data_IF_269895832311
#
_entry.id   IF_269895832311
#
_cell.length_a   1.000
_cell.length_b   1.000
_cell.length_c   1.000
_cell.angle_alpha   90.00
_cell.angle_beta   90.00
_cell.angle_gamma   90.00
#
_symmetry.space_group_name_H-M   'P 1'
#
loop_
_entity.id
_entity.type
_entity.pdbx_description
1 polymer ?
#
# COMPACT_ATOMS: atom_id res chain seq x y z
N UNK A 1 16.41 -40.57 46.22
CA UNK A 1 17.27 -41.20 45.37
C UNK A 1 17.43 -41.49 44.16
N UNK A 2 17.49 -40.56 42.84
CA UNK A 2 17.33 -40.96 41.46
C UNK A 2 17.40 -39.58 40.67
N UNK A 3 18.54 -38.79 40.30
CA UNK A 3 19.20 -37.65 39.65
C UNK A 3 19.34 -38.28 38.27
N UNK A 4 17.88 -38.01 37.16
CA UNK A 4 18.58 -38.42 35.97
C UNK A 4 19.25 -37.15 35.22
N UNK A 5 20.26 -36.81 34.52
CA UNK A 5 21.00 -36.55 33.65
C UNK A 5 20.73 -35.92 32.18
N UNK A 6 19.83 -34.49 32.16
CA UNK A 6 20.04 -34.42 30.89
C UNK A 6 20.50 -33.99 30.05
N UNK A 7 21.33 -34.44 28.85
CA UNK A 7 22.58 -34.02 28.39
C UNK A 7 22.05 -32.91 27.17
N UNK A 8 22.27 -32.16 27.05
CA UNK A 8 21.93 -30.87 26.39
C UNK A 8 22.94 -31.45 25.16
N UNK A 9 22.29 -32.06 23.93
CA UNK A 9 23.05 -31.52 22.94
C UNK A 9 22.84 -30.52 22.00
N UNK A 10 24.24 -30.32 21.80
CA UNK A 10 25.09 -29.19 21.08
C UNK A 10 24.67 -29.18 19.49
N UNK A 11 24.08 -28.18 19.04
CA UNK A 11 23.72 -27.92 17.63
C UNK A 11 24.98 -27.68 17.06
N UNK A 12 25.15 -28.17 15.36
CA UNK A 12 26.22 -28.40 15.05
C UNK A 12 26.27 -26.77 14.18
N UNK A 13 27.56 -26.33 14.31
CA UNK A 13 27.71 -24.64 13.70
C UNK A 13 27.95 -25.34 12.19
N UNK A 14 27.53 -24.95 11.23
CA UNK A 14 27.70 -25.20 9.85
C UNK A 14 28.72 -23.91 9.28
N UNK A 15 29.77 -24.50 9.42
CA UNK A 15 30.70 -23.54 8.45
C UNK A 15 30.73 -24.21 7.38
N UNK A 16 30.84 -23.39 6.16
CA UNK A 16 30.68 -23.62 4.77
C UNK A 16 31.32 -22.52 3.46
N UNK A 17 32.66 -22.75 4.01
CA UNK A 17 33.14 -21.09 3.37
C UNK A 17 33.83 -21.80 2.04
N UNK A 18 33.29 -22.59 1.26
CA UNK A 18 33.85 -23.44 0.20
C UNK A 18 33.03 -23.41 -1.04
N UNK A 19 32.40 -22.46 -1.77
CA UNK A 19 31.82 -22.20 -2.74
C UNK A 19 32.17 -20.46 -3.61
N UNK A 20 32.64 -20.03 -3.15
CA UNK A 20 33.09 -18.37 -3.72
C UNK A 20 33.77 -18.38 -4.72
N UNK A 21 34.71 -19.83 -4.67
CA UNK A 21 36.44 -18.99 -5.41
C UNK A 21 36.25 -19.73 -6.90
N UNK A 22 34.98 -19.44 -7.33
CA UNK A 22 34.68 -20.61 -8.58
C UNK A 22 34.46 -19.28 -9.90
N UNK A 23 34.26 -17.93 -9.44
CA UNK A 23 33.57 -16.86 -10.22
C UNK A 23 34.48 -15.68 -10.06
N UNK A 24 35.56 -15.78 -9.55
CA UNK A 24 36.71 -14.28 -9.49
C UNK A 24 37.96 -15.12 -10.62
N UNK A 25 38.05 -15.58 -11.45
CA UNK A 25 39.10 -15.90 -12.35
C UNK A 25 38.84 -15.86 -13.29
N UNK A 26 39.49 -14.22 -13.93
CA UNK A 26 39.24 -14.07 -15.17
C UNK A 26 39.08 -12.36 -15.42
N UNK A 27 39.87 -11.55 -14.88
CA UNK A 27 39.99 -10.08 -14.98
C UNK A 27 41.72 -10.19 -14.86
N UNK A 28 41.92 -10.40 -16.09
CA UNK A 28 43.70 -9.79 -16.68
C UNK A 28 43.87 -9.39 -18.00
N UNK A 29 43.50 -8.40 -18.32
CA UNK A 29 43.60 -7.62 -19.62
C UNK A 29 43.67 -6.35 -19.27
N UNK A 30 44.88 -5.70 -18.99
CA UNK A 30 45.76 -4.63 -19.55
C UNK A 30 45.64 -4.33 -20.87
N UNK A 31 44.52 -3.51 -21.77
CA UNK A 31 45.46 -2.70 -22.73
C UNK A 31 44.27 -1.26 -23.18
N UNK A 32 45.15 -0.64 -22.30
CA UNK A 32 44.64 0.81 -23.11
C UNK A 32 44.85 1.00 -24.21
N UNK A 33 43.50 1.59 -24.84
CA UNK A 33 43.25 2.27 -25.94
C UNK A 33 42.51 3.21 -25.79
N UNK A 34 42.77 4.87 -25.84
CA UNK A 34 42.17 5.96 -27.18
C UNK A 34 40.73 6.37 -26.64
N UNK A 35 40.97 7.50 -25.19
CA UNK A 35 40.60 8.86 -26.19
C UNK A 35 39.90 9.34 -26.97
N UNK A 36 38.64 8.93 -27.50
CA UNK A 36 38.34 9.23 -28.44
C UNK A 36 36.19 10.17 -27.72
N UNK A 37 36.39 11.19 -27.79
CA UNK A 37 34.97 12.12 -27.98
C UNK A 37 34.17 11.70 -27.04
N UNK A 38 33.83 12.86 -25.90
CA UNK A 38 32.90 12.64 -25.21
C UNK A 38 31.89 13.59 -26.03
N UNK A 39 31.02 12.35 -27.08
CA UNK A 39 29.59 12.90 -27.58
C UNK A 39 28.97 13.59 -26.62
N UNK A 40 28.29 14.83 -26.05
CA UNK A 40 27.75 14.92 -25.14
C UNK A 40 26.06 14.68 -25.52
N UNK A 41 26.11 13.65 -25.64
CA UNK A 41 24.23 12.86 -25.82
C UNK A 41 23.93 12.93 -24.24
N UNK A 42 23.74 13.92 -23.66
CA UNK A 42 22.66 13.74 -22.34
C UNK A 42 21.53 12.85 -22.82
N UNK A 43 21.81 11.54 -22.09
CA UNK A 43 20.47 10.53 -22.33
C UNK A 43 19.20 11.39 -22.75
N UNK A 44 18.49 11.68 -23.35
CA UNK A 44 16.95 12.20 -23.98
C UNK A 44 16.72 11.31 -22.34
N UNK A 45 15.83 10.94 -21.16
CA UNK A 45 15.02 10.36 -20.69
C UNK A 45 13.89 11.11 -21.10
N UNK A 46 13.62 9.83 -22.36
CA UNK A 46 12.23 9.93 -22.68
C UNK A 46 11.34 9.72 -21.37
N UNK A 47 10.47 11.09 -20.80
CA UNK A 47 9.33 10.62 -19.87
C UNK A 47 8.43 10.57 -20.93
N UNK A 48 8.33 9.07 -21.85
CA UNK A 48 7.34 8.34 -21.21
C UNK A 48 6.05 8.60 -19.94
N UNK A 49 5.22 9.48 -20.55
CA UNK A 49 4.54 9.81 -19.03
C UNK A 49 3.29 8.60 -18.69
N UNK A 50 4.14 7.46 -17.74
CA UNK A 50 4.00 6.07 -17.37
C UNK A 50 2.90 6.85 -16.61
N UNK A 51 1.48 6.14 -16.26
CA UNK A 51 0.30 7.13 -15.90
C UNK A 51 0.89 7.02 -14.01
N UNK A 52 1.82 8.07 -14.01
CA UNK A 52 1.71 8.40 -12.74
C UNK A 52 0.55 7.40 -11.62
N UNK A 53 1.04 6.42 -11.52
CA UNK A 53 0.33 5.46 -10.52
C UNK A 53 -0.35 6.16 -9.64
N UNK A 54 -1.97 6.46 -9.13
CA UNK A 54 -2.95 7.28 -8.75
C UNK A 54 -2.55 6.83 -7.10
N UNK A 55 -1.43 6.01 -6.79
CA UNK A 55 -0.70 5.80 -5.52
C UNK A 55 0.34 7.01 -4.92
N UNK A 56 0.50 8.61 -5.74
CA UNK A 56 0.77 9.51 -5.60
C UNK A 56 0.09 10.39 -4.76
N UNK A 57 -0.77 9.43 -3.64
CA UNK A 57 -1.66 9.87 -2.53
C UNK A 57 -0.81 10.99 -2.08
N UNK A 58 -0.70 12.23 -1.56
CA UNK A 58 -0.42 12.92 -0.30
C UNK A 58 -0.28 11.76 0.96
N UNK A 59 0.40 11.98 1.05
CA UNK A 59 0.08 10.61 2.43
C UNK A 59 0.21 11.64 3.49
N UNK A 60 -1.13 11.86 4.38
CA UNK A 60 -1.09 12.89 5.54
C UNK A 60 0.17 13.22 6.38
N UNK A 61 0.79 13.98 6.23
CA UNK A 61 2.17 14.87 6.37
C UNK A 61 2.01 14.09 8.27
N UNK A 62 0.97 14.32 9.20
CA UNK A 62 1.12 13.58 10.22
C UNK A 62 -0.66 12.92 10.55
N UNK A 63 -0.33 11.89 10.02
CA UNK A 63 -1.37 10.84 9.92
C UNK A 63 -2.07 10.59 11.38
N UNK A 64 -1.68 10.57 12.40
CA UNK A 64 -2.65 10.14 13.45
C UNK A 64 -3.06 11.65 14.45
N UNK A 65 -2.88 12.63 13.74
CA UNK A 65 -3.57 13.94 14.26
C UNK A 65 -4.31 14.58 13.10
N UNK A 66 -4.33 13.93 11.81
CA UNK A 66 -4.97 14.26 11.07
C UNK A 66 -6.02 13.61 10.68
N UNK A 67 -5.85 12.46 11.36
CA UNK A 67 -7.10 11.06 11.19
C UNK A 67 -8.47 11.29 12.26
N UNK A 68 -7.48 12.15 13.55
CA UNK A 68 -8.00 12.91 14.50
C UNK A 68 -9.23 13.86 14.18
N UNK A 69 -8.77 14.59 12.99
CA UNK A 69 -9.41 15.81 12.73
C UNK A 69 -10.67 15.17 11.92
N UNK A 70 -10.11 13.96 10.78
CA UNK A 70 -10.85 13.68 9.86
C UNK A 70 -12.71 12.97 10.95
N UNK A 71 -11.56 12.72 12.00
CA UNK A 71 -12.93 11.52 12.90
C UNK A 71 -13.66 12.67 13.45
N UNK A 72 -13.09 13.75 14.29
CA UNK A 72 -13.82 14.98 14.37
C UNK A 72 -15.17 15.56 13.51
N UNK A 73 -14.41 15.62 12.39
CA UNK A 73 -15.17 16.61 11.13
C UNK A 73 -16.71 15.89 10.96
N UNK A 74 -16.28 14.50 10.79
CA UNK A 74 -17.06 13.40 10.02
C UNK A 74 -18.11 12.68 11.25
N UNK A 75 -18.16 12.62 12.31
CA UNK A 75 -18.72 12.25 12.77
C UNK A 75 -19.60 10.97 12.03
N UNK A 76 -21.07 11.22 11.91
CA UNK A 76 -21.78 10.74 10.84
C UNK A 76 -21.41 9.87 10.12
N UNK A 77 -20.10 9.83 9.87
CA UNK A 77 -19.78 8.44 9.16
C UNK A 77 -19.11 7.61 9.86
N UNK A 78 -18.46 8.07 10.96
CA UNK A 78 -18.18 6.60 11.80
C UNK A 78 -18.83 6.01 12.28
N UNK A 79 -20.05 6.92 12.72
CA UNK A 79 -20.92 6.43 13.53
C UNK A 79 -21.79 5.38 12.50
N UNK A 80 -21.98 5.61 11.42
CA UNK A 80 -22.51 4.53 10.62
C UNK A 80 -21.77 3.88 10.20
N UNK A 81 -20.24 3.32 10.00
CA UNK A 81 -19.02 2.57 10.12
C UNK A 81 -19.35 1.93 11.84
N UNK A 82 -18.96 2.20 12.46
CA UNK A 82 -19.78 1.41 13.97
C UNK A 82 -20.68 0.84 14.17
N UNK A 83 -22.06 1.06 13.41
CA UNK A 83 -23.40 0.35 13.48
C UNK A 83 -22.93 -0.37 12.24
N UNK A 84 -22.57 -0.83 10.90
CA UNK A 84 -22.54 -1.52 10.40
C UNK A 84 -21.24 -2.68 10.89
N UNK A 85 -20.46 -2.58 11.69
CA UNK A 85 -19.53 -3.39 12.55
C UNK A 85 -20.68 -4.70 13.49
N UNK A 86 -20.67 -5.68 13.04
CA UNK A 86 -21.51 -6.32 13.86
C UNK A 86 -20.56 -6.99 15.54
N UNK A 87 -18.99 -7.29 14.91
CA UNK A 87 -18.74 -7.52 16.07
C UNK A 87 -17.57 -6.15 16.68
N UNK A 88 -18.00 -6.02 18.21
CA UNK A 88 -16.74 -5.57 18.60
C UNK A 88 -15.43 -5.24 18.72
N UNK A 89 -14.56 -6.33 18.30
CA UNK A 89 -13.11 -6.79 18.52
C UNK A 89 -12.87 -6.32 16.95
N UNK A 90 -13.77 -6.30 15.72
CA UNK A 90 -13.49 -5.74 14.45
C UNK A 90 -13.75 -4.69 14.37
N UNK A 91 -14.50 -3.91 15.14
CA UNK A 91 -14.81 -2.29 15.44
C UNK A 91 -13.02 -1.91 16.00
N UNK A 92 -13.04 -2.35 17.01
CA UNK A 92 -11.40 -2.11 18.22
C UNK A 92 -10.32 -2.51 17.05
N UNK A 93 -10.41 -3.08 15.82
CA UNK A 93 -9.07 -3.41 15.61
C UNK A 93 -9.27 -2.18 14.18
N UNK A 94 -10.47 -1.94 13.54
CA UNK A 94 -10.36 -0.76 12.72
C UNK A 94 -10.03 0.62 13.49
N UNK A 95 -10.64 0.64 14.92
CA UNK A 95 -10.06 1.82 14.90
C UNK A 95 -8.20 1.85 15.60
N UNK A 96 -8.02 0.73 16.14
CA UNK A 96 -6.47 0.45 16.17
C UNK A 96 -5.24 0.54 15.05
N UNK A 97 -6.16 0.45 13.80
CA UNK A 97 -5.78 0.56 12.26
C UNK A 97 -5.80 2.29 12.24
N UNK A 98 -6.93 2.62 12.27
CA UNK A 98 -7.02 4.02 11.94
C UNK A 98 -6.18 5.07 12.49
N UNK A 99 -6.08 4.56 14.42
CA UNK A 99 -4.80 5.55 14.90
C UNK A 99 -3.25 5.40 14.81
N UNK A 100 -3.27 4.02 13.98
CA UNK A 100 -1.92 3.50 13.75
C UNK A 100 -0.69 4.72 13.83
N UNK A 101 0.31 5.09 14.89
CA UNK A 101 1.49 5.62 13.97
C UNK A 101 2.33 5.10 12.54
N UNK A 102 2.64 6.41 11.85
CA UNK A 102 3.33 5.92 11.10
C UNK A 102 4.96 5.12 11.03
N UNK A 103 5.36 5.19 12.42
CA UNK A 103 6.31 3.99 12.44
C UNK A 103 6.09 2.85 12.65
N UNK A 104 4.77 2.47 13.48
CA UNK A 104 3.84 1.03 13.63
C UNK A 104 3.98 0.47 12.31
N UNK A 105 3.45 1.43 10.76
CA UNK A 105 2.57 0.73 10.23
C UNK A 105 2.39 1.93 9.13
N UNK A 106 3.13 1.16 7.81
CA UNK A 106 3.59 2.14 6.52
C UNK A 106 1.96 2.91 6.27
N UNK A 107 2.63 3.85 5.64
CA UNK A 107 1.37 4.63 4.83
C UNK A 107 0.27 3.20 4.16
N UNK A 108 1.07 2.79 2.73
CA UNK A 108 0.75 1.73 1.92
C UNK A 108 -0.22 0.52 3.02
N UNK A 109 0.34 0.16 3.61
CA UNK A 109 0.18 -0.99 4.93
C UNK A 109 -1.57 -0.47 5.91
N UNK A 110 -1.39 0.48 6.07
CA UNK A 110 -2.22 1.87 6.51
C UNK A 110 -3.95 1.54 5.43
N UNK A 111 -3.24 1.85 4.72
CA UNK A 111 -4.52 1.95 3.83
C UNK A 111 -4.80 0.89 3.09
N UNK A 112 -4.20 -0.10 3.06
CA UNK A 112 -5.11 -1.47 2.83
C UNK A 112 -5.67 -1.91 3.68
N UNK A 113 -4.87 -2.27 5.02
CA UNK A 113 -5.81 -2.53 6.08
C UNK A 113 -7.56 -2.45 6.40
N UNK A 114 -7.74 -0.56 6.06
CA UNK A 114 -8.32 0.34 6.38
C UNK A 114 -9.58 -0.56 4.66
N UNK A 115 -8.85 -0.59 3.89
CA UNK A 115 -9.65 -0.82 3.06
C UNK A 115 -10.17 -2.16 2.81
N UNK A 116 -9.42 -3.19 3.21
CA UNK A 116 -9.58 -4.60 3.34
C UNK A 116 -11.24 -4.60 4.51
N UNK A 117 -10.93 -3.98 5.71
CA UNK A 117 -11.90 -3.72 6.79
C UNK A 117 -13.15 -3.32 6.10
N UNK A 118 -13.27 -2.12 5.34
CA UNK A 118 -14.44 -1.40 4.89
C UNK A 118 -14.59 -1.80 3.65
N UNK A 119 -14.05 -2.34 2.71
CA UNK A 119 -15.23 -2.98 1.55
C UNK A 119 -15.49 -4.51 1.70
N UNK A 120 -15.59 -5.11 2.98
CA UNK A 120 -15.45 -6.04 3.51
C UNK A 120 -17.12 -5.48 4.23
N UNK A 121 -17.28 -4.20 4.86
CA UNK A 121 -18.81 -4.26 5.62
C UNK A 121 -19.68 -3.36 4.26
N UNK A 122 -18.94 -2.99 3.31
CA UNK A 122 -19.57 -2.01 2.76
C UNK A 122 -18.84 -1.21 1.38
N UNK A 123 -18.17 -1.98 0.17
CA UNK A 123 -17.80 -0.89 -0.68
C UNK A 123 -17.81 0.77 -0.90
N UNK A 124 -18.85 1.01 -0.58
CA UNK A 124 -19.32 2.35 -0.79
C UNK A 124 -19.07 3.20 0.65
N UNK A 125 -18.86 2.54 1.77
CA UNK A 125 -17.79 2.72 3.08
C UNK A 125 -16.68 3.57 2.81
N UNK A 126 -15.66 2.56 2.23
CA UNK A 126 -14.46 2.59 1.16
C UNK A 126 -14.39 3.55 0.76
N UNK A 127 -14.79 3.83 -0.56
CA UNK A 127 -15.12 5.11 -1.50
C UNK A 127 -15.36 6.06 -0.96
N UNK A 128 -16.22 6.79 0.01
CA UNK A 128 -16.27 7.50 1.09
C UNK A 128 -15.24 8.13 1.78
N UNK A 129 -14.53 7.11 2.31
CA UNK A 129 -13.23 6.86 3.30
C UNK A 129 -12.46 7.61 2.66
N UNK A 130 -12.05 7.55 1.29
CA UNK A 130 -10.97 7.59 0.22
C UNK A 130 -11.00 8.97 0.01
N UNK A 131 -12.49 9.58 -0.32
CA UNK A 131 -12.83 11.16 -0.31
C UNK A 131 -12.31 11.55 0.78
N UNK A 132 -12.65 11.38 1.92
CA UNK A 132 -12.73 12.25 3.32
C UNK A 132 -11.36 12.61 3.93
N UNK A 133 -9.66 11.66 2.65
CA UNK A 133 -8.59 11.91 3.60
C UNK A 133 -7.87 12.59 2.06
N UNK A 134 -8.94 12.53 1.13
CA UNK A 134 -8.19 13.00 0.07
C UNK A 134 -8.69 14.50 -0.35
N UNK A 135 -9.16 14.83 0.30
CA UNK A 135 -10.10 16.54 0.75
C UNK A 135 -9.36 17.04 1.99
N UNK A 136 -8.53 16.36 2.63
CA UNK A 136 -7.93 17.26 3.80
C UNK A 136 -7.31 18.48 3.59
N UNK A 137 -8.10 19.74 3.97
CA UNK A 137 -7.39 21.00 3.54
C UNK A 137 -6.19 21.00 4.01
N UNK A 138 -4.88 21.09 3.40
CA UNK A 138 -4.08 21.24 3.49
C UNK A 138 -3.96 22.65 4.13
N UNK A 139 -4.16 23.00 5.45
CA UNK A 139 -3.90 24.15 6.17
C UNK A 139 -2.63 25.27 4.88
N UNK A 140 -2.67 25.81 4.28
CA UNK A 140 -1.31 26.70 3.91
C UNK A 140 -1.49 27.50 4.71
N UNK A 141 -0.24 27.56 5.64
CA UNK A 141 -0.32 29.11 6.44
C UNK A 141 -0.36 30.19 6.03
N UNK A 142 -1.44 31.17 6.39
CA UNK A 142 -1.92 32.21 5.79
C UNK A 142 -0.86 32.74 5.26
N UNK A 143 -0.38 33.38 4.48
CA UNK A 143 0.63 34.40 3.73
C UNK A 143 -0.01 35.38 4.90
N UNK A 144 0.28 35.31 6.18
CA UNK A 144 0.43 36.77 6.66
C UNK A 144 0.42 37.94 5.95
N UNK A 145 -0.74 38.72 5.30
CA UNK A 145 -0.77 39.74 4.39
C UNK A 145 -0.41 40.93 5.58
N UNK A 146 1.11 41.19 5.00
CA UNK A 146 1.81 42.15 5.77
C UNK A 146 1.06 43.86 5.15
N UNK A 147 0.39 43.82 5.60
CA UNK A 147 -0.51 45.38 5.08
C UNK A 147 -1.39 46.10 5.97
N UNK A 148 -0.49 46.48 7.03
CA UNK A 148 -1.26 47.86 8.02
C UNK A 148 -1.10 48.94 6.70
N UNK A 149 -2.04 49.53 6.94
CA UNK A 149 -2.09 51.33 7.88
C UNK A 149 -3.67 51.82 7.17
N UNK A 150 -4.38 51.99 8.24
CA UNK A 150 -4.76 53.25 9.29
C UNK A 150 -6.11 54.48 8.13
N UNK A 151 -7.12 54.12 8.92
CA UNK A 151 -7.51 55.19 9.48
C UNK A 151 -8.69 55.39 9.87
N UNK A 152 -9.17 56.04 11.63
CA UNK A 152 -9.94 55.98 12.36
C UNK A 152 -10.88 57.13 12.10
N UNK A 153 -12.30 57.02 12.51
CA UNK A 153 -12.84 57.88 13.04
C UNK A 153 -14.16 57.77 13.53
N UNK A 154 -14.57 58.21 14.96
CA UNK A 154 -15.55 57.55 15.88
C UNK A 154 -16.84 58.90 15.42
N UNK A 155 -17.52 59.23 16.22
CA UNK A 155 -18.80 57.94 16.81
C UNK A 155 -20.29 58.49 16.63
N UNK A 156 -21.39 58.40 17.21
CA UNK A 156 -21.58 57.91 18.54
C UNK A 156 -23.15 57.30 18.75
N UNK A 157 -23.48 56.98 19.26
CA UNK A 157 -25.09 56.79 20.03
C UNK A 157 -25.03 55.83 21.29
N UNK A 158 -25.24 56.51 22.32
CA UNK A 158 -26.28 55.94 23.51
C UNK A 158 -27.60 55.73 23.53
N UNK A 159 -28.35 54.90 24.13
CA UNK A 159 -28.99 54.92 25.39
C UNK A 159 -29.42 53.32 26.31
N UNK A 160 -29.84 53.35 27.45
CA UNK A 160 -30.51 52.53 27.83
C UNK A 160 -32.24 52.62 28.25
N UNK A 161 -32.53 52.12 28.46
CA UNK A 161 -34.24 51.61 28.91
C UNK A 161 -34.44 50.21 28.97
N UNK A 162 -34.20 49.56 30.30
CA UNK A 162 -35.56 48.63 31.12
C UNK A 162 -36.95 48.48 30.30
N UNK A 163 -36.84 46.85 31.02
CA UNK A 163 -38.00 45.86 31.55
C UNK A 163 -39.02 45.70 31.07
N UNK A 164 -39.90 44.34 31.28
CA UNK A 164 -40.86 43.70 30.63
C UNK A 164 -42.21 44.08 31.11
N UNK A 165 -43.28 43.25 30.49
CA UNK A 165 -44.40 42.68 30.66
C UNK A 165 -44.85 41.44 29.65
N UNK A 166 -45.45 40.50 30.10
CA UNK A 166 -46.26 39.72 29.91
C UNK A 166 -47.17 39.63 28.47
N UNK A 167 -47.14 38.36 28.13
CA UNK A 167 -48.61 37.35 27.94
C UNK A 167 -49.36 37.46 26.81
N UNK A 168 -50.13 35.82 26.67
CA UNK A 168 -51.26 35.81 26.11
C UNK A 168 -51.87 35.96 24.56
N UNK A 169 -52.05 34.69 24.28
CA UNK A 169 -53.30 34.32 23.02
C UNK A 169 -52.66 33.59 22.15
N UNK A 170 -53.14 32.10 21.83
CA UNK A 170 -54.12 31.65 20.88
C UNK A 170 -54.21 32.12 18.90
N UNK A 171 -54.28 31.52 18.57
CA UNK A 171 -55.27 30.31 18.25
C UNK A 171 -54.43 29.43 16.97
N UNK A 172 -55.29 28.56 16.60
CA UNK A 172 -55.50 27.56 15.78
C UNK A 172 -55.03 27.45 13.95
N UNK A 173 -54.71 26.06 13.80
CA UNK A 173 -55.19 25.70 12.56
C UNK A 173 -55.94 26.29 11.50
N UNK A 174 -54.98 25.69 9.87
CA UNK A 174 -55.98 24.81 9.52
C UNK A 174 -55.20 24.82 7.69
N UNK A 175 -55.64 23.39 7.20
CA UNK A 175 -55.79 22.92 6.14
C UNK A 175 -55.07 23.87 4.53
N UNK A 176 -54.49 23.01 3.75
CA UNK A 176 -54.65 22.42 2.76
C UNK A 176 -54.40 22.12 1.61
N UNK A 177 -54.72 21.04 1.05
CA UNK A 177 -54.33 20.16 -0.11
C UNK A 177 -53.60 20.76 -0.92
N UNK A 178 -52.52 20.44 -1.54
CA UNK A 178 -52.28 20.61 -3.58
C UNK A 178 -51.60 19.47 -3.85
N UNK A 179 -52.54 18.43 -4.97
CA UNK A 179 -51.91 18.15 -5.81
C UNK A 179 -50.59 18.45 -7.30
N UNK A 180 -50.19 18.13 -7.11
CA UNK A 180 -49.71 17.96 -9.32
C UNK A 180 -49.07 17.14 -9.55
N UNK A 181 -49.61 17.00 -10.30
CA UNK A 181 -49.34 16.12 -11.70
C UNK A 181 -48.55 16.59 -12.41
N UNK A 182 -47.75 15.65 -13.31
CA UNK A 182 -47.95 15.26 -14.31
C UNK A 182 -45.80 15.62 -14.68
N UNK A 183 -44.94 15.18 -15.09
CA UNK A 183 -44.55 14.88 -16.46
C UNK A 183 -43.64 13.44 -16.61
N UNK A 184 -44.43 12.75 -17.79
CA UNK A 184 -43.83 11.57 -18.51
C UNK A 184 -42.47 12.05 -19.31
N UNK A 185 -41.27 11.45 -19.54
CA UNK A 185 -40.48 11.53 -20.17
C UNK A 185 -39.58 9.83 -20.73
N UNK A 186 -40.15 9.54 -21.70
CA UNK A 186 -39.56 8.41 -22.17
C UNK A 186 -37.78 8.33 -22.28
N UNK A 187 -37.48 7.28 -21.99
CA UNK A 187 -36.34 7.07 -22.22
C UNK A 187 -35.69 5.53 -22.20
N UNK A 188 -35.49 4.76 -23.64
CA UNK A 188 -34.89 4.04 -23.89
C UNK A 188 -34.42 2.73 -22.83
N UNK A 189 -35.55 1.32 -22.89
CA UNK A 189 -35.05 0.49 -23.00
C UNK A 189 -33.68 -0.37 -23.54
N UNK A 190 -32.52 -0.39 -22.55
CA UNK A 190 -31.93 -1.13 -22.71
C UNK A 190 -31.19 -2.87 -21.78
N UNK A 191 -31.34 -3.28 -22.86
CA UNK A 191 -31.16 -5.03 -21.91
C UNK A 191 -29.70 -5.60 -21.32
N UNK A 192 -29.66 -5.51 -19.90
CA UNK A 192 -28.80 -6.27 -19.53
C UNK A 192 -28.71 -7.52 -19.56
N UNK A 193 -27.27 -7.39 -20.25
CA UNK A 193 -26.27 -8.84 -20.38
C UNK A 193 -26.11 -9.68 -19.94
N UNK A 194 -26.38 -10.70 -19.63
CA UNK A 194 -25.77 -12.63 -19.21
C UNK A 194 -24.71 -12.18 -18.30
N UNK A 195 -24.39 -12.10 -17.06
CA UNK A 195 -23.97 -12.44 -15.96
C UNK A 195 -24.21 -12.74 -14.52
N UNK A 196 -25.65 -13.71 -14.64
CA UNK A 196 -25.69 -14.53 -13.64
C UNK A 196 -25.92 -15.69 -13.28
N UNK A 197 -24.93 -16.71 -13.87
CA UNK A 197 -24.54 -17.96 -14.11
C UNK A 197 -23.30 -18.40 -13.35
N UNK A 198 -22.55 -17.88 -12.73
CA UNK A 198 -21.75 -18.41 -11.79
C UNK A 198 -21.48 -18.32 -10.32
N UNK A 199 -22.52 -18.34 -9.86
CA UNK A 199 -22.54 -18.50 -8.13
C UNK A 199 -23.54 -19.97 -7.73
N UNK A 200 -22.21 -21.14 -8.17
CA UNK A 200 -22.58 -22.33 -7.51
C UNK A 200 -21.07 -23.07 -7.88
N UNK A 201 -20.22 -23.04 -6.93
CA UNK A 201 -19.45 -24.03 -6.75
C UNK A 201 -17.88 -23.56 -5.63
N UNK A 202 -18.00 -23.54 -4.49
CA UNK A 202 -17.32 -24.16 -3.38
C UNK A 202 -17.38 -23.58 -1.76
N UNK A 203 -18.68 -24.31 -1.66
CA UNK A 203 -18.26 -25.09 -0.17
C UNK A 203 -17.44 -25.91 0.05
N UNK A 204 -16.99 -26.78 1.20
CA UNK A 204 -15.88 -27.86 1.59
C UNK A 204 -14.91 -27.49 1.52
N UNK A 205 -14.24 -26.78 2.53
CA UNK A 205 -12.99 -27.23 3.42
C UNK A 205 -12.40 -27.00 4.41
N UNK A 206 -13.33 -27.13 5.66
CA UNK A 206 -12.73 -26.84 6.99
C UNK A 206 -11.95 -27.97 7.30
N UNK A 207 -11.02 -27.34 8.65
CA UNK A 207 -10.28 -28.17 9.27
C UNK A 207 -8.47 -27.68 8.83
N UNK A 208 -7.53 -27.03 9.25
CA UNK A 208 -6.65 -27.13 9.72
C UNK A 208 -5.96 -25.90 10.70
N UNK A 209 -6.33 -26.13 11.93
CA UNK A 209 -5.54 -25.41 13.23
C UNK A 209 -4.05 -25.35 13.14
N UNK A 210 -3.35 -24.61 12.98
CA UNK A 210 -2.03 -24.74 13.32
C UNK A 210 -1.57 -23.32 13.34
N UNK A 211 -1.65 -22.96 14.80
CA UNK A 211 -1.24 -21.61 15.19
C UNK A 211 0.65 -21.29 15.30
N UNK A 212 1.42 -20.57 14.64
CA UNK A 212 2.40 -20.65 14.95
C UNK A 212 2.73 -18.85 15.06
N UNK A 213 3.02 -18.13 16.62
CA UNK A 213 2.99 -16.92 16.53
C UNK A 213 4.36 -16.80 15.49
N UNK A 214 4.81 -15.89 14.68
CA UNK A 214 6.15 -15.49 13.84
C UNK A 214 5.87 -14.03 13.75
N UNK A 215 6.40 -13.22 14.66
CA UNK A 215 7.25 -12.11 14.42
C UNK A 215 6.83 -11.65 12.67
N UNK A 216 6.42 -10.03 13.17
CA UNK A 216 6.71 -9.21 11.95
C UNK A 216 6.62 -9.01 10.52
N UNK A 217 6.15 -9.80 9.99
CA UNK A 217 6.46 -9.94 8.70
C UNK A 217 6.03 -9.07 8.17
N UNK A 218 7.04 -8.61 6.80
CA UNK A 218 6.76 -7.91 5.59
C UNK A 218 5.45 -7.59 4.91
N UNK A 219 4.93 -6.65 4.73
CA UNK A 219 3.26 -6.08 4.47
C UNK A 219 3.06 -7.23 3.12
N UNK A 220 3.73 -7.42 2.51
CA UNK A 220 3.72 -8.17 0.78
C UNK A 220 3.44 -9.60 1.06
N UNK A 221 4.07 -10.02 2.11
CA UNK A 221 3.85 -11.67 2.02
C UNK A 221 2.06 -11.80 1.89
N UNK A 222 0.95 -10.92 1.83
CA UNK A 222 -0.38 -11.08 1.31
C UNK A 222 -0.27 -10.58 0.05
N UNK A 223 0.75 -10.71 -0.85
CA UNK A 223 0.54 -10.28 -2.42
C UNK A 223 0.81 -12.00 -2.93
N UNK A 224 1.44 -12.83 -2.29
CA UNK A 224 1.65 -14.36 -2.35
C UNK A 224 0.43 -15.20 -2.22
N UNK A 225 -0.73 -14.63 -1.09
CA UNK A 225 -2.03 -15.43 -1.36
C UNK A 225 -2.87 -15.66 -2.37
N UNK A 226 -2.97 -14.92 -3.10
CA UNK A 226 -3.89 -14.74 -4.02
C UNK A 226 -3.27 -15.17 -5.42
N UNK A 227 -2.14 -14.79 -5.89
CA UNK A 227 -1.57 -14.15 -7.17
C UNK A 227 -0.30 -15.22 -7.54
N UNK A 228 -0.51 -16.59 -6.54
CA UNK A 228 0.76 -17.34 -6.56
C UNK A 228 2.20 -16.70 -7.23
N UNK A 229 3.13 -17.48 -7.56
CA UNK A 229 4.53 -17.28 -7.37
C UNK A 229 5.22 -16.02 -8.62
N UNK A 230 5.60 -14.86 -8.10
CA UNK A 230 5.70 -13.51 -9.14
C UNK A 230 7.02 -13.59 -9.99
N UNK A 231 8.23 -14.81 -9.63
CA UNK A 231 8.99 -15.76 -10.34
C UNK A 231 8.97 -16.89 -10.54
N UNK A 232 8.60 -17.33 -11.99
CA UNK A 232 8.06 -19.23 -12.13
C UNK A 232 9.63 -19.63 -11.62
N UNK A 233 9.08 -20.72 -10.55
CA UNK A 233 10.25 -21.53 -9.80
C UNK A 233 10.82 -22.15 -10.95
N UNK A 234 10.33 -22.79 -12.01
CA UNK A 234 10.72 -23.56 -12.73
C UNK A 234 11.83 -23.05 -13.85
N UNK A 235 12.26 -21.49 -13.74
CA UNK A 235 13.43 -21.25 -14.13
C UNK A 235 14.63 -21.78 -13.66
N UNK A 236 14.35 -21.96 -12.35
CA UNK A 236 15.41 -22.60 -11.17
C UNK A 236 16.56 -24.05 -11.44
N UNK A 237 15.45 -24.78 -12.27
CA UNK A 237 15.57 -26.25 -13.03
C UNK A 237 16.28 -25.98 -14.08
N UNK A 238 16.26 -25.00 -14.97
CA UNK A 238 16.79 -24.71 -16.49
C UNK A 238 18.06 -24.55 -15.91
N UNK A 239 19.32 -24.98 -16.77
CA UNK A 239 20.59 -24.87 -16.63
C UNK A 239 20.75 -23.85 -17.90
N UNK A 240 19.99 -23.51 -19.10
CA UNK A 240 20.41 -22.66 -20.12
C UNK A 240 20.66 -21.35 -19.66
N UNK A 241 19.61 -20.99 -18.72
CA UNK A 241 19.29 -19.42 -18.65
C UNK A 241 20.50 -18.22 -18.00
N UNK A 242 21.57 -19.03 -17.74
CA UNK A 242 22.28 -18.20 -17.38
C UNK A 242 23.16 -17.68 -18.12
N UNK A 243 23.43 -18.19 -19.26
CA UNK A 243 23.85 -17.81 -20.28
C UNK A 243 23.66 -16.02 -21.13
N UNK A 244 22.07 -15.78 -20.81
CA UNK A 244 21.85 -14.94 -21.29
C UNK A 244 21.63 -13.37 -20.32
N UNK A 245 21.99 -13.77 -19.01
CA UNK A 245 21.50 -13.22 -17.73
C UNK A 245 23.16 -12.09 -17.49
N UNK A 246 24.23 -12.37 -18.67
CA UNK A 246 25.58 -11.70 -17.95
C UNK A 246 24.70 -9.82 -18.40
N UNK A 247 23.95 -9.21 -18.74
CA UNK A 247 23.93 -8.08 -19.16
C UNK A 247 23.11 -7.51 -18.40
N UNK A 248 22.21 -8.10 -17.80
CA UNK A 248 20.89 -7.76 -16.70
C UNK A 248 21.89 -7.74 -15.52
N UNK A 249 22.78 -8.74 -15.26
CA UNK A 249 23.54 -8.76 -14.17
C UNK A 249 24.99 -7.52 -13.94
N UNK A 250 25.22 -7.01 -15.27
CA UNK A 250 26.15 -6.00 -14.85
C UNK A 250 25.07 -4.94 -15.12
N UNK A 251 24.02 -5.03 -15.07
CA UNK A 251 23.52 -3.44 -15.04
C UNK A 251 23.15 -3.32 -13.26
N UNK A 252 22.62 -4.63 -12.78
CA UNK A 252 22.69 -4.76 -11.52
C UNK A 252 23.61 -4.06 -10.80
N UNK A 253 24.93 -4.99 -10.93
CA UNK A 253 25.92 -4.43 -10.38
C UNK A 253 25.89 -2.71 -9.75
N UNK A 254 25.50 -2.00 -11.27
CA UNK A 254 26.12 -0.85 -11.22
C UNK A 254 24.67 0.18 -10.81
N UNK A 255 23.85 -0.57 -10.97
CA UNK A 255 22.73 0.36 -9.95
C UNK A 255 22.89 0.19 -8.33
N UNK A 256 23.17 -1.30 -7.89
CA UNK A 256 22.83 -1.68 -6.52
C UNK A 256 24.02 -1.43 -5.51
N UNK A 257 23.98 -1.20 -4.33
CA UNK A 257 25.18 -1.28 -3.66
C UNK A 257 25.72 -2.41 -3.85
N UNK A 258 27.14 -2.59 -3.60
CA UNK A 258 28.35 -3.53 -3.69
C UNK A 258 27.01 -5.07 -2.32
N UNK A 259 27.03 -4.77 -1.02
CA UNK A 259 25.87 -5.30 -0.09
C UNK A 259 25.15 -6.44 -0.30
N UNK A 260 24.09 -5.46 -1.17
CA UNK A 260 22.77 -5.72 -1.70
C UNK A 260 22.89 -6.75 -3.18
N UNK A 261 23.65 -6.31 -3.88
CA UNK A 261 24.03 -6.82 -5.18
C UNK A 261 24.66 -8.41 -4.95
N UNK A 262 25.64 -8.10 -3.63
CA UNK A 262 26.49 -9.71 -3.67
C UNK A 262 25.19 -10.53 -3.11
N UNK A 263 24.41 -9.78 -2.24
CA UNK A 263 22.78 -10.88 -1.55
C UNK A 263 22.13 -11.17 -2.55
N UNK A 264 21.88 -10.40 -3.47
CA UNK A 264 20.88 -10.57 -4.62
C UNK A 264 21.90 -11.86 -5.67
N UNK A 265 22.63 -11.76 -5.74
CA UNK A 265 23.35 -13.05 -6.89
C UNK A 265 22.94 -14.03 -6.00
N UNK A 266 23.50 -13.89 -4.74
CA UNK A 266 23.65 -15.14 -3.96
C UNK A 266 22.17 -15.70 -4.31
N UNK A 267 20.92 -14.98 -3.76
CA UNK A 267 19.60 -15.84 -3.62
C UNK A 267 19.16 -16.05 -5.42
N UNK A 268 19.56 -15.40 -6.18
CA UNK A 268 19.15 -15.81 -7.87
C UNK A 268 20.14 -17.28 -8.09
N UNK A 269 21.18 -17.56 -7.86
CA UNK A 269 21.78 -18.61 -8.13
C UNK A 269 21.51 -19.57 -6.63
N UNK A 270 21.18 -19.23 -5.92
CA UNK A 270 20.41 -20.65 -4.65
C UNK A 270 20.11 -21.77 -5.35
N UNK A 271 20.52 -22.55 -4.88
CA UNK A 271 20.43 -24.10 -5.81
C UNK A 271 19.07 -24.51 -4.82
N UNK A 272 18.12 -25.43 -5.79
CA UNK A 272 16.94 -25.78 -5.26
C UNK A 272 17.06 -26.34 -4.62
N UNK A 273 17.78 -27.31 -4.31
CA UNK A 273 18.22 -28.24 -3.15
C UNK A 273 18.43 -28.17 -1.97
N UNK A 274 18.92 -26.36 -1.67
CA UNK A 274 19.01 -26.09 -0.37
C UNK A 274 18.03 -24.77 0.16
N UNK A 275 17.33 -24.38 -1.20
CA UNK A 275 16.50 -23.29 -1.03
C UNK A 275 14.64 -23.74 -1.57
N UNK A 276 13.97 -23.55 -0.63
CA UNK A 276 12.48 -23.68 -1.14
C UNK A 276 12.14 -22.08 -1.75
N UNK A 277 10.91 -22.72 -3.23
CA UNK A 277 10.57 -21.87 -3.89
C UNK A 277 10.18 -20.41 -3.54
N UNK A 278 9.44 -20.82 -2.49
CA UNK A 278 8.64 -19.97 -1.51
C UNK A 278 10.13 -18.61 -0.58
N UNK A 279 11.10 -19.38 -0.02
CA UNK A 279 12.26 -18.81 0.42
C UNK A 279 13.12 -17.81 -0.59
N UNK A 280 13.19 -18.48 -2.05
CA UNK A 280 13.81 -17.90 -3.20
C UNK A 280 13.16 -16.93 -4.04
N UNK A 281 12.11 -16.67 -3.67
CA UNK A 281 11.37 -15.60 -4.26
C UNK A 281 11.26 -14.41 -3.61
N UNK A 282 10.87 -14.90 -2.13
CA UNK A 282 11.12 -13.78 -0.90
C UNK A 282 12.00 -13.06 -0.89
N UNK A 283 13.21 -14.10 -1.05
CA UNK A 283 14.26 -13.12 -1.10
C UNK A 283 14.70 -11.96 -2.49
N UNK A 284 14.31 -12.56 -3.41
CA UNK A 284 14.65 -11.76 -4.80
C UNK A 284 13.76 -10.89 -4.36
N UNK A 285 12.44 -10.52 -4.12
CA UNK A 285 11.43 -9.47 -3.99
C UNK A 285 12.35 -8.84 -2.92
N UNK A 286 13.06 -8.91 -2.05
CA UNK A 286 13.21 -8.47 -0.77
C UNK A 286 14.37 -7.33 -1.55
N UNK A 287 15.51 -8.31 -1.97
CA UNK A 287 16.31 -7.09 -2.85
C UNK A 287 16.33 -6.54 -4.33
N UNK A 288 15.21 -7.18 -4.54
CA UNK A 288 14.98 -5.96 -5.53
C UNK A 288 13.85 -5.28 -5.41
N UNK A 289 13.46 -4.74 -4.24
CA UNK A 289 12.46 -4.08 -3.71
C UNK A 289 12.06 -2.67 -3.95
N UNK A 290 13.59 -2.62 -3.70
CA UNK A 290 14.19 -0.69 -3.42
C UNK A 290 14.55 -0.58 -4.82
N UNK A 291 14.27 -1.38 -5.80
CA UNK A 291 14.80 -1.49 -7.63
C UNK A 291 13.93 -1.83 -8.83
N UNK A 292 12.56 -0.88 -8.45
CA UNK A 292 11.51 -1.42 -9.54
C UNK A 292 11.60 -1.87 -10.83
N UNK A 293 12.94 -1.12 -11.37
CA UNK A 293 12.76 -1.22 -13.23
C UNK A 293 13.83 -2.45 -13.25
N UNK A 294 14.73 -3.17 -11.99
CA UNK A 294 15.67 -3.72 -12.72
C UNK A 294 14.36 -5.58 -12.03
N UNK A 295 13.32 -4.95 -10.83
CA UNK A 295 12.44 -6.43 -10.47
C UNK A 295 12.05 -6.41 -11.78
N UNK A 296 11.13 -5.57 -12.78
CA UNK A 296 10.77 -5.64 -13.80
C UNK A 296 10.86 -6.51 -14.65
N UNK A 297 12.75 -5.90 -15.12
CA UNK A 297 13.45 -6.74 -15.89
C UNK A 297 13.54 -8.27 -15.86
N UNK A 298 13.57 -8.16 -14.27
CA UNK A 298 14.03 -9.94 -14.29
C UNK A 298 12.47 -10.73 -14.32
N UNK A 299 11.57 -10.06 -13.76
CA UNK A 299 10.14 -10.54 -14.31
C UNK A 299 10.31 -11.38 -15.29
N UNK A 300 9.80 -9.84 -16.30
CA UNK A 300 9.96 -10.03 -17.96
C UNK A 300 10.85 -11.20 -18.21
N UNK A 301 12.02 -11.01 -18.01
CA UNK A 301 13.01 -12.10 -18.36
C UNK A 301 12.86 -13.36 -18.55
N UNK A 302 12.42 -13.91 -16.79
CA UNK A 302 12.09 -15.08 -16.11
C UNK A 302 11.05 -15.53 -17.34
N UNK A 303 10.15 -14.78 -17.51
CA UNK A 303 8.51 -14.92 -18.20
C UNK A 303 9.31 -15.97 -19.61
N UNK A 304 10.21 -14.89 -20.15
CA UNK A 304 10.34 -15.07 -21.66
C UNK A 304 11.36 -16.25 -21.82
N UNK A 305 11.61 -17.22 -20.62
CA UNK A 305 12.40 -18.47 -20.30
C UNK A 305 11.61 -19.49 -20.44
N UNK A 306 10.54 -19.41 -19.54
CA UNK A 306 9.74 -20.07 -19.17
C UNK A 306 8.49 -20.63 -20.40
N UNK A 307 8.32 -19.97 -21.58
CA UNK A 307 7.91 -20.31 -22.69
C UNK A 307 8.72 -20.82 -23.54
#
# INVERSE_FOLDING_TARGET
>A
MNTSRNKSALLPRLHDDASYNLLLKNETYAKENKLMDASLLSPCIEITGYDMPVSMMVPMVNREEEMRHIVQRNPGYFIQVQQQVDDEKTFEKLKSTLYAPRQILSDQDWLWRIEKLLTKLSPALWERFQALIDYFPTINPTKSDSSESASSTTPPTMVLTDSPTEAISRNSSSSSSSSSSLSSSHLLTARPPLLAQLKEQHEDRESASGSTATSSTSSFRYLYDDHGFFFDPRIRHSKTWQKDLDAFLQECKLAMKADAYHRFIHWLFASPSKVTDANWESALYESLNYYPILFLKLKDWIDHQVE
#
